data_IF_764080756161
#
_entry.id   IF_764080756161
#
_cell.length_a   1.000
_cell.length_b   1.000
_cell.length_c   1.000
_cell.angle_alpha   90.00
_cell.angle_beta   90.00
_cell.angle_gamma   90.00
#
_symmetry.space_group_name_H-M   'P 1'
#
loop_
_entity.id
_entity.type
_entity.pdbx_description
1 polymer ?
2 non-polymer ?
3 water ?
#
# COMPACT_ATOMS: atom_id res chain seq x y z
N UNK A 7 11.53 -6.56 -21.94
CA UNK A 7 12.58 -5.51 -21.66
C UNK A 7 13.59 -5.99 -20.62
N UNK A 8 14.83 -5.56 -20.76
CA UNK A 8 15.89 -6.07 -19.92
C UNK A 8 16.20 -5.07 -18.82
N UNK A 9 15.18 -4.78 -18.00
CA UNK A 9 15.25 -3.74 -16.97
C UNK A 9 15.07 -4.16 -15.50
N UNK A 10 16.00 -3.71 -14.65
CA UNK A 10 15.94 -3.86 -13.19
C UNK A 10 15.80 -2.43 -12.60
N UNK A 11 14.86 -2.20 -11.69
CA UNK A 11 14.72 -0.86 -11.10
C UNK A 11 14.20 -0.91 -9.68
N UNK A 12 14.60 0.08 -8.89
CA UNK A 12 14.03 0.32 -7.56
C UNK A 12 13.55 1.79 -7.54
N UNK A 13 12.32 2.01 -7.11
CA UNK A 13 11.67 3.32 -7.03
C UNK A 13 11.03 3.54 -5.67
N UNK A 14 11.15 4.74 -5.11
CA UNK A 14 10.47 5.09 -3.82
C UNK A 14 9.55 6.30 -3.99
N UNK A 15 8.38 6.23 -3.38
CA UNK A 15 7.42 7.32 -3.42
C UNK A 15 7.09 7.73 -1.99
N UNK A 16 7.47 8.94 -1.63
CA UNK A 16 7.22 9.55 -0.33
C UNK A 16 5.86 10.23 -0.21
N UNK A 17 5.55 10.64 1.02
CA UNK A 17 4.32 11.40 1.34
C UNK A 17 3.02 10.61 1.29
N UNK A 18 3.11 9.32 1.59
CA UNK A 18 1.96 8.40 1.47
C UNK A 18 1.27 8.24 2.83
N UNK A 19 -0.04 8.10 2.76
CA UNK A 19 -0.87 7.85 3.93
C UNK A 19 -1.53 6.50 3.77
N UNK A 20 -1.48 5.63 4.79
CA UNK A 20 -2.22 4.34 4.71
C UNK A 20 -3.51 4.41 5.56
N UNK A 21 -4.61 3.94 4.97
CA UNK A 21 -5.90 3.90 5.64
C UNK A 21 -6.39 2.45 5.79
N UNK A 22 -6.73 2.06 7.03
CA UNK A 22 -7.27 0.72 7.34
C UNK A 22 -8.72 0.87 7.74
N UNK A 23 -9.60 0.14 7.04
CA UNK A 23 -11.02 0.13 7.29
C UNK A 23 -11.49 -1.30 7.61
N UNK A 24 -11.93 -1.55 8.84
CA UNK A 24 -12.51 -2.85 9.20
C UNK A 24 -14.01 -2.73 8.95
N UNK A 25 -14.48 -3.43 7.93
CA UNK A 25 -15.88 -3.35 7.51
C UNK A 25 -16.86 -3.60 8.64
N UNK A 26 -17.98 -2.87 8.59
CA UNK A 26 -19.09 -3.09 9.49
C UNK A 26 -19.61 -4.51 9.22
N UNK A 27 -19.90 -5.22 10.31
CA UNK A 27 -20.48 -6.56 10.24
C UNK A 27 -21.80 -6.59 9.48
N UNK A 28 -22.51 -5.47 9.51
CA UNK A 28 -23.78 -5.36 8.79
C UNK A 28 -23.61 -5.57 7.28
N UNK A 29 -22.47 -5.11 6.74
CA UNK A 29 -22.23 -5.11 5.29
C UNK A 29 -21.61 -6.32 4.61
N UNK A 30 -22.28 -6.75 3.53
CA UNK A 30 -21.78 -7.79 2.65
C UNK A 30 -20.56 -7.19 1.96
N UNK A 31 -19.50 -7.99 1.86
CA UNK A 31 -18.21 -7.51 1.35
C UNK A 31 -18.28 -6.85 -0.02
N UNK A 32 -19.01 -7.46 -0.95
CA UNK A 32 -19.12 -6.89 -2.30
C UNK A 32 -19.77 -5.50 -2.34
N UNK A 33 -20.72 -5.24 -1.44
CA UNK A 33 -21.30 -3.88 -1.34
C UNK A 33 -20.27 -2.92 -0.68
N UNK A 34 -19.61 -3.40 0.37
CA UNK A 34 -18.57 -2.64 1.08
C UNK A 34 -17.45 -2.16 0.16
N UNK A 35 -16.95 -3.06 -0.67
CA UNK A 35 -15.84 -2.71 -1.57
C UNK A 35 -16.24 -1.67 -2.60
N UNK A 36 -17.47 -1.74 -3.11
CA UNK A 36 -17.96 -0.73 -4.07
C UNK A 36 -18.12 0.60 -3.38
N UNK A 37 -18.81 0.62 -2.24
CA UNK A 37 -18.95 1.85 -1.45
C UNK A 37 -17.59 2.47 -1.18
N UNK A 38 -16.66 1.66 -0.70
CA UNK A 38 -15.29 2.14 -0.42
C UNK A 38 -14.66 2.85 -1.61
N UNK A 39 -14.54 2.16 -2.75
CA UNK A 39 -13.91 2.77 -3.92
C UNK A 39 -14.69 3.96 -4.52
N UNK A 40 -15.99 4.00 -4.26
CA UNK A 40 -16.81 5.10 -4.68
C UNK A 40 -16.45 6.36 -3.88
N UNK A 41 -16.05 6.20 -2.61
CA UNK A 41 -15.64 7.36 -1.75
C UNK A 41 -14.34 7.92 -2.27
N UNK A 42 -13.40 7.03 -2.61
CA UNK A 42 -12.13 7.46 -3.23
C UNK A 42 -12.35 8.09 -4.63
N UNK A 43 -13.37 7.64 -5.33
CA UNK A 43 -13.70 8.22 -6.63
C UNK A 43 -14.19 9.65 -6.44
N UNK A 44 -15.11 9.84 -5.49
CA UNK A 44 -15.68 11.17 -5.22
C UNK A 44 -14.57 12.20 -4.98
N UNK A 45 -13.57 11.82 -4.19
CA UNK A 45 -12.46 12.71 -3.87
C UNK A 45 -11.31 12.58 -4.86
N UNK A 46 -11.54 11.86 -5.95
CA UNK A 46 -10.55 11.75 -7.05
C UNK A 46 -9.19 11.31 -6.56
N UNK A 47 -9.15 10.33 -5.66
CA UNK A 47 -7.87 9.87 -5.16
C UNK A 47 -7.39 8.59 -5.81
N UNK A 48 -6.20 8.62 -6.45
CA UNK A 48 -5.67 7.36 -6.94
C UNK A 48 -5.15 6.53 -5.77
N UNK A 49 -5.27 5.21 -5.88
CA UNK A 49 -4.81 4.27 -4.85
C UNK A 49 -3.64 3.40 -5.39
N UNK A 50 -2.42 3.60 -4.91
CA UNK A 50 -1.27 2.84 -5.42
C UNK A 50 -1.22 1.39 -4.90
N UNK A 51 -1.68 1.16 -3.67
CA UNK A 51 -1.65 -0.18 -3.08
C UNK A 51 -2.92 -0.45 -2.29
N UNK A 52 -3.42 -1.68 -2.42
CA UNK A 52 -4.60 -2.21 -1.72
C UNK A 52 -4.32 -3.68 -1.28
N UNK A 53 -4.81 -4.05 -0.11
CA UNK A 53 -4.70 -5.41 0.45
C UNK A 53 -5.97 -5.69 1.28
N UNK A 54 -6.79 -6.65 0.84
CA UNK A 54 -8.03 -7.05 1.54
C UNK A 54 -7.82 -8.27 2.44
N UNK A 55 -8.76 -8.43 3.36
CA UNK A 55 -8.78 -9.51 4.31
C UNK A 55 -10.24 -9.78 4.53
N UNK A 56 -10.50 -10.78 5.36
CA UNK A 56 -11.84 -11.19 5.75
C UNK A 56 -12.53 -10.01 6.48
N UNK A 57 -11.80 -9.47 7.46
CA UNK A 57 -12.21 -8.36 8.33
C UNK A 57 -12.38 -7.02 7.54
N UNK A 58 -11.31 -6.62 6.86
CA UNK A 58 -11.32 -5.38 6.08
C UNK A 58 -10.05 -5.14 5.27
N UNK A 59 -9.89 -3.91 4.83
CA UNK A 59 -8.90 -3.57 3.85
C UNK A 59 -8.02 -2.39 4.23
N UNK A 60 -6.80 -2.38 3.67
CA UNK A 60 -5.91 -1.28 3.83
C UNK A 60 -5.60 -0.80 2.45
N UNK A 61 -5.55 0.53 2.32
CA UNK A 61 -5.17 1.18 1.07
C UNK A 61 -4.43 2.50 1.27
N UNK A 62 -3.80 2.98 0.20
CA UNK A 62 -2.98 4.18 0.27
C UNK A 62 -3.51 5.37 -0.54
N UNK A 63 -3.19 6.56 -0.09
CA UNK A 63 -3.42 7.78 -0.89
C UNK A 63 -2.12 8.54 -0.87
N UNK A 64 -1.87 9.30 -1.92
CA UNK A 64 -0.62 10.01 -2.05
C UNK A 64 -0.60 11.46 -1.55
N UNK A 65 -1.73 11.96 -1.06
CA UNK A 65 -1.79 13.30 -0.48
C UNK A 65 -2.86 13.28 0.59
N UNK A 66 -2.81 14.21 1.53
CA UNK A 66 -3.80 14.24 2.61
C UNK A 66 -4.76 15.45 2.62
N UNK A 67 -4.85 16.16 1.50
CA UNK A 67 -5.72 17.34 1.34
C UNK A 67 -7.14 17.01 1.74
N UNK A 68 -7.62 15.88 1.23
CA UNK A 68 -8.99 15.40 1.47
C UNK A 68 -9.11 14.32 2.57
N UNK A 69 -8.02 13.98 3.24
CA UNK A 69 -8.03 12.96 4.28
C UNK A 69 -9.15 13.09 5.32
N UNK A 70 -9.38 14.28 5.90
CA UNK A 70 -10.45 14.27 6.90
C UNK A 70 -11.82 13.89 6.31
N UNK A 71 -12.16 14.41 5.13
CA UNK A 71 -13.46 14.09 4.52
C UNK A 71 -13.56 12.64 4.12
N UNK A 72 -12.41 12.02 3.82
CA UNK A 72 -12.38 10.61 3.43
C UNK A 72 -12.61 9.71 4.65
N UNK A 73 -11.94 10.01 5.75
CA UNK A 73 -12.13 9.25 6.99
C UNK A 73 -13.58 9.39 7.46
N UNK A 74 -14.08 10.63 7.42
CA UNK A 74 -15.46 10.94 7.81
C UNK A 74 -16.41 10.02 7.06
N UNK A 75 -16.32 10.06 5.72
CA UNK A 75 -17.16 9.24 4.81
C UNK A 75 -17.02 7.73 5.04
N UNK A 76 -15.77 7.26 5.18
CA UNK A 76 -15.50 5.84 5.46
C UNK A 76 -16.02 5.37 6.83
N UNK A 77 -16.02 6.26 7.82
CA UNK A 77 -16.47 5.91 9.17
C UNK A 77 -17.90 5.41 9.19
N UNK A 78 -18.63 5.66 8.11
CA UNK A 78 -20.00 5.16 7.92
C UNK A 78 -20.06 3.68 7.53
N UNK A 79 -19.01 3.16 6.90
CA UNK A 79 -19.03 1.78 6.42
C UNK A 79 -18.08 0.85 7.19
N UNK A 80 -17.30 1.42 8.13
CA UNK A 80 -16.34 0.64 8.94
C UNK A 80 -15.60 1.43 10.02
N UNK A 81 -14.79 0.73 10.83
CA UNK A 81 -13.92 1.37 11.82
C UNK A 81 -12.65 1.71 11.04
N UNK A 82 -12.21 2.97 11.12
CA UNK A 82 -11.07 3.48 10.32
C UNK A 82 -9.84 3.88 11.16
N UNK A 83 -8.66 3.41 10.79
CA UNK A 83 -7.40 3.85 11.43
C UNK A 83 -6.47 4.36 10.31
N UNK A 84 -5.56 5.25 10.66
CA UNK A 84 -4.74 5.91 9.70
C UNK A 84 -3.31 5.96 10.18
N UNK A 85 -2.36 5.77 9.26
CA UNK A 85 -0.92 6.00 9.56
C UNK A 85 -0.27 6.84 8.44
N UNK A 86 0.26 7.99 8.84
CA UNK A 86 0.86 8.95 7.92
C UNK A 86 2.36 8.75 7.76
N UNK A 87 2.99 9.56 6.91
CA UNK A 87 4.43 9.50 6.70
C UNK A 87 4.93 8.12 6.30
N UNK A 88 4.33 7.55 5.26
CA UNK A 88 4.72 6.23 4.77
C UNK A 88 5.44 6.41 3.45
N UNK A 89 6.02 5.31 2.97
CA UNK A 89 6.72 5.30 1.71
C UNK A 89 6.45 4.01 0.93
N UNK A 90 6.07 4.14 -0.34
CA UNK A 90 5.90 2.99 -1.22
C UNK A 90 7.20 2.77 -1.99
N UNK A 91 7.72 1.55 -1.96
CA UNK A 91 8.88 1.15 -2.71
C UNK A 91 8.43 0.09 -3.73
N UNK A 92 8.82 0.28 -4.99
CA UNK A 92 8.46 -0.60 -6.09
C UNK A 92 9.77 -1.19 -6.63
N UNK A 93 9.81 -2.51 -6.78
CA UNK A 93 10.98 -3.22 -7.25
C UNK A 93 10.53 -3.92 -8.49
N UNK A 94 11.24 -3.60 -9.59
CA UNK A 94 10.98 -4.12 -10.94
C UNK A 94 12.14 -5.05 -11.29
N UNK A 95 11.81 -6.30 -11.60
CA UNK A 95 12.82 -7.34 -11.89
C UNK A 95 12.88 -7.82 -13.32
N UNK A 102 11.13 -17.09 -11.42
CA UNK A 102 11.25 -18.41 -10.78
C UNK A 102 11.50 -18.20 -9.28
N UNK A 103 10.55 -17.55 -8.60
CA UNK A 103 10.68 -17.21 -7.18
C UNK A 103 11.34 -15.85 -6.92
N UNK A 104 11.61 -15.09 -7.98
CA UNK A 104 12.22 -13.77 -7.86
C UNK A 104 11.61 -12.90 -6.74
N UNK A 105 10.29 -12.85 -6.73
CA UNK A 105 9.60 -12.02 -5.79
C UNK A 105 9.86 -12.46 -4.34
N UNK A 106 10.01 -13.76 -4.13
CA UNK A 106 10.32 -14.30 -2.79
C UNK A 106 11.69 -13.81 -2.29
N UNK A 107 12.69 -13.83 -3.18
CA UNK A 107 14.07 -13.39 -2.88
C UNK A 107 14.16 -11.92 -2.57
N UNK A 108 13.37 -11.12 -3.28
CA UNK A 108 13.30 -9.68 -3.06
C UNK A 108 12.69 -9.36 -1.72
N UNK A 109 11.61 -10.05 -1.40
CA UNK A 109 10.89 -9.83 -0.15
C UNK A 109 11.76 -10.27 1.01
N UNK A 110 12.55 -11.29 0.76
CA UNK A 110 13.41 -11.81 1.76
C UNK A 110 14.52 -10.82 2.17
N UNK A 111 14.85 -9.88 1.29
CA UNK A 111 15.85 -8.86 1.61
C UNK A 111 15.34 -7.88 2.70
N UNK A 112 14.03 -7.90 2.96
CA UNK A 112 13.39 -7.01 3.94
C UNK A 112 13.18 -7.68 5.29
N UNK A 113 13.63 -8.92 5.35
CA UNK A 113 13.65 -9.74 6.55
C UNK A 113 13.85 -8.90 7.83
N UNK A 114 14.84 -7.99 7.83
CA UNK A 114 15.17 -7.19 9.04
C UNK A 114 14.44 -5.86 9.23
N UNK A 115 13.51 -5.52 8.35
CA UNK A 115 12.82 -4.22 8.39
C UNK A 115 11.31 -4.39 8.57
N UNK A 116 10.64 -3.53 9.37
CA UNK A 116 9.19 -3.69 9.50
C UNK A 116 8.51 -3.23 8.20
N UNK A 117 7.54 -4.01 7.74
CA UNK A 117 6.81 -3.77 6.50
C UNK A 117 5.31 -3.72 6.84
N UNK A 118 4.64 -2.67 6.42
CA UNK A 118 3.23 -2.50 6.69
C UNK A 118 2.34 -3.18 5.63
N UNK A 119 2.79 -3.23 4.38
CA UNK A 119 2.04 -3.87 3.30
C UNK A 119 2.97 -4.45 2.27
N UNK A 120 2.49 -5.48 1.59
CA UNK A 120 3.14 -6.08 0.42
C UNK A 120 2.06 -6.46 -0.62
N UNK A 121 2.33 -6.09 -1.88
CA UNK A 121 1.47 -6.46 -2.94
C UNK A 121 2.25 -6.92 -4.18
N UNK A 122 1.84 -8.05 -4.75
CA UNK A 122 2.44 -8.63 -5.95
C UNK A 122 1.35 -9.33 -6.76
N UNK A 123 1.30 -9.02 -8.06
CA UNK A 123 0.39 -9.72 -8.99
C UNK A 123 -0.62 -8.90 -9.77
N UNK A 124 -0.47 -7.58 -9.71
CA UNK A 124 -1.39 -6.68 -10.38
C UNK A 124 -1.49 -6.86 -11.87
N UNK A 125 -0.41 -6.56 -12.59
CA UNK A 125 -0.39 -6.74 -14.06
C UNK A 125 1.04 -6.98 -14.60
N UNK A 126 2.00 -6.72 -13.69
CA UNK A 126 3.43 -6.75 -13.91
C UNK A 126 4.07 -7.83 -13.05
N UNK A 127 5.42 -7.88 -13.11
CA UNK A 127 6.25 -8.64 -12.14
C UNK A 127 6.83 -7.70 -11.02
N UNK A 128 6.26 -6.50 -10.93
CA UNK A 128 6.64 -5.53 -9.93
C UNK A 128 6.17 -5.98 -8.58
N UNK A 129 7.01 -5.78 -7.58
CA UNK A 129 6.66 -6.00 -6.20
C UNK A 129 6.56 -4.63 -5.58
N UNK A 130 5.47 -4.41 -4.87
CA UNK A 130 5.24 -3.16 -4.12
C UNK A 130 5.28 -3.42 -2.60
N UNK A 131 5.97 -2.57 -1.86
CA UNK A 131 6.04 -2.66 -0.39
C UNK A 131 5.82 -1.28 0.26
N UNK A 132 5.13 -1.26 1.40
CA UNK A 132 4.91 0.00 2.12
C UNK A 132 5.69 -0.06 3.41
N UNK A 133 6.48 0.99 3.69
CA UNK A 133 7.24 1.09 4.95
C UNK A 133 7.09 2.49 5.56
N UNK A 134 7.45 2.62 6.84
CA UNK A 134 7.43 3.91 7.50
C UNK A 134 8.61 4.75 6.96
N UNK A 135 8.48 6.07 7.01
CA UNK A 135 9.56 6.95 6.57
C UNK A 135 10.90 6.60 7.26
N UNK A 136 10.86 6.36 8.56
CA UNK A 136 12.05 6.00 9.36
C UNK A 136 12.76 4.73 8.90
N UNK A 137 12.09 3.87 8.16
CA UNK A 137 12.71 2.61 7.66
C UNK A 137 13.04 2.62 6.15
N UNK A 138 12.80 3.75 5.49
CA UNK A 138 13.02 3.91 4.04
C UNK A 138 14.46 3.61 3.64
N UNK A 139 15.41 4.18 4.35
CA UNK A 139 16.81 4.01 3.97
C UNK A 139 17.27 2.58 4.13
N UNK A 140 16.97 1.99 5.28
CA UNK A 140 17.37 0.62 5.52
C UNK A 140 16.77 -0.27 4.42
N UNK A 141 15.49 -0.08 4.15
CA UNK A 141 14.79 -0.92 3.16
C UNK A 141 15.38 -0.73 1.77
N UNK A 142 15.62 0.52 1.38
CA UNK A 142 16.16 0.80 0.05
C UNK A 142 17.55 0.22 -0.11
N UNK A 143 18.39 0.36 0.91
CA UNK A 143 19.76 -0.20 0.84
C UNK A 143 19.71 -1.72 0.66
N UNK A 144 18.93 -2.42 1.48
CA UNK A 144 18.76 -3.89 1.34
C UNK A 144 18.21 -4.33 -0.05
N UNK A 145 17.19 -3.65 -0.55
CA UNK A 145 16.64 -3.97 -1.87
C UNK A 145 17.65 -3.64 -3.02
N UNK A 146 18.30 -2.47 -2.96
CA UNK A 146 19.29 -2.14 -4.00
C UNK A 146 20.43 -3.17 -4.07
N UNK A 147 20.99 -3.52 -2.90
CA UNK A 147 22.08 -4.52 -2.81
C UNK A 147 21.65 -5.87 -3.39
N UNK A 148 20.45 -6.33 -3.04
CA UNK A 148 19.96 -7.62 -3.54
C UNK A 148 19.62 -7.52 -5.04
N UNK A 149 18.80 -6.55 -5.45
CA UNK A 149 18.38 -6.42 -6.86
C UNK A 149 19.56 -6.22 -7.79
N UNK A 150 20.54 -5.41 -7.38
CA UNK A 150 21.66 -5.09 -8.25
C UNK A 150 22.98 -5.83 -8.04
N UNK A 151 23.04 -6.84 -7.17
CA UNK A 151 24.31 -7.59 -7.04
C UNK A 151 24.39 -8.65 -8.14
X LIG B 1 19.21 -16.18 -3.53
X LIG B 1 18.05 -16.93 -3.08
X LIG B 1 20.39 -16.88 -3.04
X LIG B 1 19.28 -16.12 -4.99
X LIG B 1 19.16 -14.82 -2.99
#
# INVERSE_FOLDING_TARGET
>A
SLDTEKDCIKAVAAKDGITVIKVKSSNKLLSWHFMRKLFEIFEFYQEPVDMVATSEVGVSLTIDNDKNLPDIVRALSDIGDVTVDKDMVIICIVGDXEWDNVGFEARIINALKGVPVRMISYGGSNYNVSVLVKAEDKKKALIALSNKLFNSRATKA
>B hetero
1 SO4 S O1 O2 O3 O4
#
